data_IF_664350222723
#
_entry.id   IF_664350222723
#
_cell.length_a   1.000
_cell.length_b   1.000
_cell.length_c   1.000
_cell.angle_alpha   90.00
_cell.angle_beta   90.00
_cell.angle_gamma   90.00
#
_symmetry.space_group_name_H-M   'P 1'
#
loop_
_entity.id
_entity.type
_entity.pdbx_description
1 polymer ?
#
# COMPACT_ATOMS: atom_id res chain seq x y z
N UNK A 1 9.46 -1.62 2.00
CA UNK A 1 8.96 -1.39 3.41
C UNK A 1 8.81 -2.66 3.70
N UNK A 2 7.79 -3.39 2.86
CA UNK A 2 7.36 -4.96 3.09
C UNK A 2 8.81 -5.98 2.64
N UNK A 3 9.61 -5.59 1.97
CA UNK A 3 10.84 -6.48 1.20
C UNK A 3 11.91 -6.14 2.03
N UNK A 4 12.44 -4.79 1.91
CA UNK A 4 13.87 -4.57 2.90
C UNK A 4 13.34 -3.18 3.37
N UNK A 5 12.54 -3.03 5.33
CA UNK A 5 12.11 -2.01 5.90
C UNK A 5 13.20 -0.83 5.73
N UNK A 6 14.31 -1.51 5.91
CA UNK A 6 15.86 -0.73 6.74
C UNK A 6 16.49 -0.12 5.89
N UNK A 7 17.42 1.26 5.54
CA UNK A 7 18.29 0.95 4.96
C UNK A 7 19.69 0.20 5.14
N UNK A 8 19.54 -0.03 6.34
CA UNK A 8 21.19 -1.12 6.72
C UNK A 8 20.77 -2.24 6.06
N UNK A 9 19.81 -3.21 6.12
CA UNK A 9 19.33 -4.25 5.23
C UNK A 9 19.77 -4.07 3.75
N UNK A 10 19.38 -3.01 3.14
CA UNK A 10 19.04 -2.54 1.67
C UNK A 10 21.16 -2.43 0.82
N UNK A 11 21.71 -2.03 2.18
CA UNK A 11 23.27 -1.89 2.14
C UNK A 11 23.80 -3.32 1.56
N UNK A 12 23.34 -4.10 2.49
CA UNK A 12 23.93 -5.19 1.93
C UNK A 12 23.44 -6.14 0.99
N UNK A 13 22.66 -5.82 0.36
CA UNK A 13 21.84 -6.30 -0.94
C UNK A 13 22.85 -5.81 -2.55
N UNK A 14 22.55 -7.00 -3.37
CA UNK A 14 23.11 -6.62 -4.37
C UNK A 14 21.75 -6.19 -5.81
N UNK A 15 22.27 -5.53 -6.63
CA UNK A 15 21.20 -4.91 -7.38
C UNK A 15 19.96 -6.06 -8.14
N UNK A 16 20.48 -7.27 -8.40
CA UNK A 16 19.56 -8.37 -8.73
C UNK A 16 19.08 -8.95 -7.17
N UNK A 17 19.24 -9.24 -6.33
CA UNK A 17 18.66 -9.20 -4.89
C UNK A 17 16.97 -8.30 -4.94
N UNK A 18 17.94 -6.91 -4.81
CA UNK A 18 16.74 -5.80 -5.34
C UNK A 18 15.54 -6.26 -6.59
N UNK A 19 16.00 -6.35 -7.28
CA UNK A 19 15.24 -6.53 -8.33
C UNK A 19 14.16 -8.22 -8.54
N UNK A 20 14.80 -8.79 -7.62
CA UNK A 20 14.07 -10.26 -7.50
C UNK A 20 13.30 -9.81 -6.66
N UNK A 21 12.99 -9.47 -5.70
CA UNK A 21 12.06 -8.51 -4.24
C UNK A 21 11.12 -7.92 -5.44
N UNK A 22 11.39 -6.92 -6.03
CA UNK A 22 10.64 -6.27 -6.52
C UNK A 22 9.63 -7.01 -7.71
N UNK A 23 10.00 -8.33 -7.99
CA UNK A 23 9.55 -9.03 -9.37
C UNK A 23 8.23 -9.50 -8.17
N UNK A 24 8.12 -9.95 -7.77
CA UNK A 24 7.43 -10.45 -6.79
C UNK A 24 6.16 -9.50 -6.76
N UNK A 25 6.31 -8.04 -6.66
CA UNK A 25 5.02 -7.10 -6.53
C UNK A 25 4.72 -6.39 -7.28
N UNK A 26 6.00 -6.11 -8.64
CA UNK A 26 5.46 -4.98 -9.11
C UNK A 26 5.78 -5.98 -10.78
N UNK A 27 4.26 -5.70 -11.44
CA UNK A 27 4.47 -6.52 -12.74
C UNK A 27 5.05 -6.25 -13.92
N UNK A 28 5.63 -4.46 -13.68
CA UNK A 28 6.73 -3.76 -15.00
C UNK A 28 7.40 -3.56 -13.90
N UNK A 29 8.38 -4.06 -14.94
CA UNK A 29 10.11 -3.91 -15.01
C UNK A 29 10.87 -2.68 -13.64
N UNK A 30 10.87 -3.51 -12.95
CA UNK A 30 12.04 -3.10 -11.71
C UNK A 30 12.83 -2.22 -12.43
N UNK A 31 13.32 -0.94 -13.00
CA UNK A 31 14.03 -0.62 -13.41
C UNK A 31 15.73 -1.16 -12.82
N UNK A 32 16.70 -1.48 -13.84
CA UNK A 32 18.13 -1.64 -12.39
C UNK A 32 18.78 -0.74 -12.40
N UNK A 33 18.42 1.08 -12.86
CA UNK A 33 19.02 1.92 -13.00
C UNK A 33 17.94 2.29 -11.29
N UNK A 34 17.33 2.04 -11.10
CA UNK A 34 16.69 2.53 -9.93
C UNK A 34 17.46 1.60 -8.40
N UNK A 35 17.51 0.27 -8.80
CA UNK A 35 17.14 -0.60 -7.38
C UNK A 35 19.38 -0.68 -7.45
N UNK A 36 20.12 0.27 -8.82
CA UNK A 36 21.05 0.78 -8.16
C UNK A 36 21.12 2.05 -7.38
N UNK A 37 20.63 3.18 -7.56
CA UNK A 37 20.14 3.85 -7.01
C UNK A 37 19.72 4.07 -5.36
N UNK A 38 18.41 3.03 -5.14
CA UNK A 38 18.19 2.80 -4.25
C UNK A 38 19.45 2.02 -3.36
N UNK A 39 20.55 1.26 -3.93
CA UNK A 39 21.52 0.39 -3.21
C UNK A 39 22.39 1.97 -2.68
N UNK A 40 22.76 2.44 -3.37
CA UNK A 40 23.83 3.96 -3.26
C UNK A 40 23.14 4.60 -2.26
N UNK A 41 22.05 5.32 -2.79
CA UNK A 41 21.12 6.02 -1.43
C UNK A 41 21.30 5.19 0.19
N UNK A 42 20.82 3.98 0.02
CA UNK A 42 21.06 3.52 1.30
C UNK A 42 22.03 3.14 1.91
N UNK A 43 23.46 3.18 1.05
CA UNK A 43 24.95 3.34 1.59
C UNK A 43 25.42 5.03 2.01
N UNK A 44 25.08 6.04 1.67
CA UNK A 44 24.89 6.95 2.28
C UNK A 44 23.81 7.50 3.30
N UNK A 45 22.62 6.70 3.99
CA UNK A 45 21.93 6.95 4.63
C UNK A 45 22.40 7.30 5.73
N UNK A 46 21.61 8.71 6.29
CA UNK A 46 21.94 9.43 7.92
C UNK A 46 20.96 8.74 8.55
N UNK A 47 20.01 7.84 8.68
CA UNK A 47 18.98 7.53 9.18
C UNK A 47 19.24 6.88 10.39
N UNK A 48 18.07 6.64 11.25
CA UNK A 48 18.77 5.76 12.55
C UNK A 48 19.14 5.16 12.69
N UNK A 49 20.41 4.56 13.32
CA UNK A 49 20.84 3.05 13.37
C UNK A 49 20.87 1.96 14.59
N UNK A 50 20.07 3.09 15.49
CA UNK A 50 19.56 2.73 16.84
C UNK A 50 18.69 2.21 16.55
N UNK A 51 17.95 1.11 17.66
CA UNK A 51 17.15 0.40 18.38
C UNK A 51 16.21 -0.24 17.03
N UNK A 52 17.06 -0.89 16.07
CA UNK A 52 16.66 -1.00 14.38
C UNK A 52 15.96 -1.80 14.80
N UNK A 53 15.77 -3.32 15.80
CA UNK A 53 15.03 -4.42 16.41
C UNK A 53 13.60 -3.80 16.44
N UNK A 54 13.65 -2.85 16.57
CA UNK A 54 12.25 -2.30 18.01
C UNK A 54 11.66 -1.66 16.67
N UNK A 55 12.36 -0.64 15.75
CA UNK A 55 11.51 0.02 14.56
C UNK A 55 11.39 -0.71 13.74
N UNK A 56 11.71 -1.96 13.15
CA UNK A 56 11.30 -3.25 12.65
C UNK A 56 10.43 -3.61 12.78
N UNK A 57 10.15 -4.14 14.15
CA UNK A 57 9.32 -4.72 15.02
C UNK A 57 7.70 -3.49 14.62
N UNK A 58 8.00 -2.29 14.98
CA UNK A 58 6.98 -1.25 15.12
C UNK A 58 6.67 -1.14 13.28
N UNK A 59 7.65 -0.72 12.44
CA UNK A 59 6.87 -0.39 11.29
C UNK A 59 6.20 -1.94 10.60
N UNK A 60 6.64 -3.36 11.01
CA UNK A 60 6.09 -4.70 10.77
C UNK A 60 4.61 -4.21 11.22
N UNK A 61 4.62 -4.27 12.70
CA UNK A 61 2.55 -3.54 12.97
C UNK A 61 1.69 -2.56 12.44
N UNK A 62 2.78 -1.45 12.37
CA UNK A 62 1.93 -0.48 11.45
C UNK A 62 1.32 -0.84 10.07
N UNK A 63 2.08 -1.88 9.07
CA UNK A 63 1.79 -2.26 8.13
C UNK A 63 0.78 -3.28 8.05
N UNK A 64 0.68 -4.43 9.37
CA UNK A 64 -0.42 -5.49 9.57
C UNK A 64 -1.68 -4.49 9.76
N UNK A 65 -1.35 -3.62 10.90
CA UNK A 65 -2.81 -2.72 10.99
C UNK A 65 -3.45 -1.90 9.52
N UNK A 66 -2.29 -1.32 8.95
CA UNK A 66 -2.63 -0.87 7.48
C UNK A 66 -3.68 -1.61 6.83
N UNK A 67 -2.76 -3.22 6.36
CA UNK A 67 -4.01 -4.22 5.69
C UNK A 67 -4.60 -4.80 6.42
N UNK A 68 -5.00 -4.38 7.59
CA UNK A 68 -6.66 -4.84 8.34
C UNK A 68 -7.37 -3.62 8.20
N UNK A 69 -7.25 -2.46 8.16
CA UNK A 69 -7.95 -1.51 8.25
C UNK A 69 -8.53 -1.49 6.32
N UNK A 70 -7.19 -1.83 5.42
CA UNK A 70 -7.47 -1.99 4.05
C UNK A 70 -9.56 -3.08 3.70
N UNK A 71 -8.20 -3.88 4.53
CA UNK A 71 -9.62 -5.05 4.08
C UNK A 71 -10.81 -4.73 4.76
N UNK A 72 -10.74 -3.89 6.11
CA UNK A 72 -12.29 -3.70 6.27
C UNK A 72 -12.80 -2.90 5.54
N UNK A 73 -12.20 -1.97 5.42
CA UNK A 73 -12.98 -0.87 4.25
C UNK A 73 -13.19 -1.38 3.21
N UNK A 74 -12.84 -2.71 2.43
CA UNK A 74 -13.12 -3.24 1.38
C UNK A 74 -14.35 -4.05 1.26
N UNK A 75 -14.21 -4.53 2.61
CA UNK A 75 -15.90 -5.27 2.84
C UNK A 75 -16.84 -4.20 3.25
N UNK A 76 -16.66 -3.14 4.10
CA UNK A 76 -17.50 -1.92 3.94
C UNK A 76 -18.10 -1.73 2.84
N UNK A 77 -17.24 -1.27 1.78
CA UNK A 77 -17.73 -0.60 0.33
C UNK A 77 -18.05 -2.10 -0.69
N UNK A 78 -18.09 -2.71 -0.34
CA UNK A 78 -18.49 -4.05 -0.68
C UNK A 78 -20.29 -3.99 -0.20
N UNK A 79 -20.51 -4.24 0.98
CA UNK A 79 -21.28 -4.61 1.53
C UNK A 79 -22.75 -2.94 0.97
N UNK A 80 -22.04 -1.82 1.14
CA UNK A 80 -22.49 -0.75 0.79
C UNK A 80 -22.90 -1.03 -1.15
N UNK A 81 -22.53 -1.06 -1.59
CA UNK A 81 -22.23 -1.97 -3.39
C UNK A 81 -23.57 -2.57 -3.19
N UNK A 82 -24.15 -3.39 -2.24
CA UNK A 82 -24.72 -4.23 -2.50
C UNK A 82 -26.89 -3.37 -1.89
N UNK A 83 -26.36 -2.46 -1.15
CA UNK A 83 -27.23 -1.83 -0.44
C UNK A 83 -27.81 -0.90 -1.63
N UNK A 84 -26.64 -0.34 -2.15
CA UNK A 84 -27.16 0.38 -3.18
C UNK A 84 -27.81 -0.20 -4.49
N UNK A 85 -27.24 -1.29 -4.75
CA UNK A 85 -28.03 -1.97 -6.00
C UNK A 85 -29.13 -2.37 -5.89
N UNK A 86 -30.06 -2.16 -4.35
CA UNK A 86 -31.22 -2.55 -4.19
C UNK A 86 -31.93 -1.24 -4.56
N UNK A 87 -31.46 -0.45 -4.54
CA UNK A 87 -32.22 1.11 -4.53
C UNK A 87 -32.46 1.50 -6.04
N UNK A 88 -33.93 2.12 -6.50
CA UNK A 88 -34.24 2.11 -7.43
C UNK A 88 -33.50 3.62 -8.00
N UNK A 89 -33.15 3.79 -8.88
CA UNK A 89 -31.94 4.80 -9.44
C UNK A 89 -30.85 5.01 -8.90
N UNK A 90 -30.04 4.08 -8.06
CA UNK A 90 -29.08 4.75 -7.28
C UNK A 90 -27.90 4.51 -8.10
N UNK A 91 -28.09 3.62 -9.06
CA UNK A 91 -27.02 3.22 -9.67
C UNK A 91 -26.95 3.97 -11.31
N UNK A 92 -27.92 5.00 -11.58
CA UNK A 92 -27.91 6.07 -12.44
C UNK A 92 -27.23 7.39 -11.78
N UNK A 93 -27.03 7.34 -10.51
CA UNK A 93 -26.08 8.31 -9.75
C UNK A 93 -24.48 7.97 -10.11
N UNK A 94 -24.42 6.71 -9.56
CA UNK A 94 -22.86 6.01 -9.63
C UNK A 94 -22.15 6.44 -11.07
N UNK A 95 -23.10 6.41 -12.21
CA UNK A 95 -22.78 6.67 -13.83
C UNK A 95 -22.17 8.12 -13.97
N UNK A 96 -22.48 9.56 -12.72
CA UNK A 96 -22.10 10.99 -12.85
C UNK A 96 -21.07 10.54 -12.32
N UNK A 97 -20.25 11.08 -13.17
CA UNK A 97 -18.87 11.30 -13.37
C UNK A 97 -18.31 12.19 -11.72
N UNK A 98 -17.80 11.50 -10.79
CA UNK A 98 -17.57 12.49 -9.46
C UNK A 98 -18.30 11.98 -8.85
N UNK A 99 -19.29 10.81 -8.60
CA UNK A 99 -20.14 10.24 -7.24
C UNK A 99 -19.69 8.94 -7.04
N UNK A 100 -18.94 8.53 -5.88
CA UNK A 100 -18.26 7.44 -5.25
C UNK A 100 -19.42 6.88 -4.77
N UNK A 101 -19.69 5.52 -4.71
CA UNK A 101 -20.64 4.73 -3.52
C UNK A 101 -20.27 5.00 -2.48
N UNK A 102 -19.59 5.81 -1.50
CA UNK A 102 -19.42 6.14 -0.05
C UNK A 102 -19.96 7.37 -0.01
N UNK A 103 -19.76 8.23 -1.00
CA UNK A 103 -20.29 9.59 -1.17
C UNK A 103 -22.16 9.77 -1.27
N UNK A 104 -22.38 8.73 -2.37
CA UNK A 104 -23.90 8.84 -2.48
C UNK A 104 -24.89 7.78 -1.42
N UNK A 105 -23.95 6.75 -0.81
CA UNK A 105 -24.83 6.00 0.32
C UNK A 105 -24.29 7.19 1.81
N UNK A 106 -23.56 7.91 1.89
CA UNK A 106 -23.91 9.05 2.90
C UNK A 106 -25.35 9.60 3.01
N UNK A 107 -25.17 10.45 1.56
CA UNK A 107 -26.19 11.58 1.35
C UNK A 107 -27.75 10.78 1.03
N UNK A 108 -27.54 9.45 1.02
CA UNK A 108 -28.97 8.33 0.52
C UNK A 108 -29.24 8.35 2.28
N UNK A 109 -28.53 7.96 3.58
CA UNK A 109 -28.33 8.14 4.88
C UNK A 109 -28.54 8.57 5.76
N UNK A 110 -28.58 10.06 5.29
CA UNK A 110 -29.35 11.14 5.82
C UNK A 110 -30.66 11.28 5.79
#
# INVERSE_FOLDING_TARGET
>A
LRLFPLPEEIRLLNTEQVLGGWKQYVKRHAGVKRAELLISLAKSSVGATQALHAYKLHLGQLLEEYDLAQRQLEQIEHELRLILERIPYAQKFLEIRGIYVTNLAGVLGE
#
